data_IF_191601862996
#
_entry.id   IF_191601862996
#
_cell.length_a   1.000
_cell.length_b   1.000
_cell.length_c   1.000
_cell.angle_alpha   90.00
_cell.angle_beta   90.00
_cell.angle_gamma   90.00
#
_symmetry.space_group_name_H-M   'P 1'
#
loop_
_entity.id
_entity.type
_entity.pdbx_description
1 polymer ?
#
# COMPACT_ATOMS: atom_id res chain seq x y z
N UNK A 1 -18.99 3.70 4.45
CA UNK A 1 -18.00 4.38 2.86
C UNK A 1 -16.65 4.96 3.34
N UNK A 2 -16.24 5.28 4.41
CA UNK A 2 -15.07 5.33 4.69
C UNK A 2 -13.55 4.30 4.79
N UNK A 3 -14.25 3.33 4.97
CA UNK A 3 -13.25 1.92 4.86
C UNK A 3 -13.33 1.42 3.09
N UNK A 4 -14.28 2.25 2.73
CA UNK A 4 -14.83 1.23 1.42
C UNK A 4 -14.21 1.73 0.27
N UNK A 5 -12.55 1.82 -0.16
CA UNK A 5 -12.17 2.39 -1.12
C UNK A 5 -11.05 1.80 -1.71
N UNK A 6 -11.12 1.17 -2.68
CA UNK A 6 -10.37 0.78 -3.72
C UNK A 6 -9.02 1.83 -4.54
N UNK A 7 -7.83 1.77 -3.84
CA UNK A 7 -7.14 2.57 -4.64
C UNK A 7 -6.63 2.44 -5.86
N UNK A 8 -6.54 3.60 -6.51
CA UNK A 8 -5.71 3.59 -7.91
C UNK A 8 -4.33 3.55 -7.33
N UNK A 9 -3.63 3.23 -9.19
CA UNK A 9 -2.43 3.43 -9.47
C UNK A 9 -1.50 4.49 -8.76
N UNK A 10 -2.31 5.68 -9.43
CA UNK A 10 -1.79 6.82 -8.96
C UNK A 10 -1.93 7.30 -7.33
N UNK A 11 -2.90 7.18 -6.74
CA UNK A 11 -3.08 7.14 -4.93
C UNK A 11 -1.68 6.66 -4.72
N UNK A 12 -1.61 5.10 -5.13
CA UNK A 12 -0.69 4.69 -4.29
C UNK A 12 1.20 4.92 -4.97
N UNK A 13 0.95 5.29 -6.08
CA UNK A 13 2.52 5.73 -6.43
C UNK A 13 2.73 7.10 -5.28
N UNK A 14 1.86 7.94 -4.96
CA UNK A 14 2.15 8.87 -3.65
C UNK A 14 2.50 8.38 -2.97
N UNK A 15 2.71 7.42 -2.22
CA UNK A 15 3.10 6.96 -1.14
C UNK A 15 4.46 6.43 -1.28
N UNK A 16 4.88 5.69 -2.30
CA UNK A 16 6.67 5.30 -3.10
C UNK A 16 7.31 5.86 -2.41
N UNK A 17 7.90 7.95 -1.96
CA UNK A 17 8.29 7.93 -1.57
C UNK A 17 8.84 8.05 -0.71
N UNK A 18 7.67 8.30 0.29
CA UNK A 18 7.33 7.67 1.91
C UNK A 18 7.89 6.51 1.90
N UNK A 19 7.70 5.50 1.54
CA UNK A 19 8.02 3.99 1.79
C UNK A 19 9.49 4.04 1.78
N UNK A 20 9.91 4.45 0.78
CA UNK A 20 11.33 4.42 0.23
C UNK A 20 12.14 5.37 1.46
N UNK A 21 11.58 6.17 1.90
CA UNK A 21 12.38 6.96 2.71
C UNK A 21 12.37 6.47 4.34
N UNK A 22 11.07 5.84 4.74
CA UNK A 22 10.79 4.77 6.26
C UNK A 22 11.57 3.66 5.84
N UNK A 23 12.25 2.98 4.77
CA UNK A 23 12.72 1.99 4.85
C UNK A 23 14.29 2.02 4.95
N UNK A 24 14.74 3.08 4.33
CA UNK A 24 16.38 3.71 4.87
C UNK A 24 16.38 3.42 6.45
N UNK A 25 15.24 3.81 6.75
CA UNK A 25 15.34 4.13 8.21
C UNK A 25 14.86 3.20 9.10
N UNK A 26 14.81 2.28 8.79
CA UNK A 26 14.12 1.24 9.75
C UNK A 26 14.84 -0.28 9.17
N UNK A 27 14.84 -1.10 10.37
CA UNK A 27 15.12 -2.66 10.23
C UNK A 27 14.41 -3.14 9.55
N UNK A 28 13.38 -3.14 9.50
CA UNK A 28 11.93 -3.56 8.72
C UNK A 28 11.05 -2.50 8.82
N UNK A 29 9.59 -2.70 8.13
CA UNK A 29 8.99 -1.87 7.46
C UNK A 29 7.93 -2.73 7.36
N UNK A 30 6.40 -2.42 8.05
CA UNK A 30 4.77 -3.04 7.85
C UNK A 30 3.87 -2.41 7.02
N UNK A 31 3.66 -2.66 6.44
CA UNK A 31 2.25 -2.11 5.56
C UNK A 31 1.35 -2.62 5.36
N UNK A 32 0.17 -1.77 6.17
CA UNK A 32 -0.78 -2.36 6.44
C UNK A 32 -2.23 -1.77 5.88
N UNK A 33 -3.43 -2.27 4.98
CA UNK A 33 -4.38 -1.58 4.40
C UNK A 33 -5.43 -1.94 5.02
N UNK A 34 -6.14 -0.77 5.62
CA UNK A 34 -7.35 -0.65 7.33
C UNK A 34 -8.97 -0.36 6.04
N UNK A 35 -8.58 -0.75 4.55
CA UNK A 35 -9.95 -1.35 4.03
C UNK A 35 -10.77 -2.26 4.36
N UNK A 36 -12.00 -2.00 4.62
CA UNK A 36 -12.62 -3.19 5.00
C UNK A 36 -13.94 -3.63 4.40
N UNK A 37 -14.04 -2.87 3.09
CA UNK A 37 -15.27 -3.57 1.70
C UNK A 37 -14.39 -4.85 0.97
N UNK A 38 -15.16 -5.94 1.24
CA UNK A 38 -15.13 -7.05 0.65
C UNK A 38 -13.26 -7.46 0.51
N UNK A 39 -12.30 -7.96 -0.47
CA UNK A 39 -11.62 -7.66 -0.79
C UNK A 39 -9.98 -6.67 -0.93
N UNK A 40 -10.91 -5.57 -1.02
CA UNK A 40 -10.28 -4.50 -0.74
C UNK A 40 -8.94 -4.09 -0.38
N UNK A 41 -8.80 -4.46 0.59
CA UNK A 41 -7.65 -4.58 1.52
C UNK A 41 -6.44 -5.31 0.88
N UNK A 42 -6.61 -6.76 0.56
CA UNK A 42 -6.25 -7.86 -0.29
C UNK A 42 -5.54 -6.98 -1.53
N UNK A 43 -6.25 -7.00 -2.49
CA UNK A 43 -6.61 -5.47 -3.26
C UNK A 43 -5.41 -5.06 -3.32
N UNK A 44 -5.55 -3.92 -2.35
CA UNK A 44 -4.76 -2.94 -2.51
C UNK A 44 -3.46 -3.41 -2.06
N UNK A 45 -3.00 -4.46 -1.65
CA UNK A 45 -1.72 -4.52 -0.93
C UNK A 45 -1.25 -5.36 -2.01
N UNK A 46 -1.82 -6.30 -2.51
CA UNK A 46 -0.86 -7.02 -4.08
C UNK A 46 -0.55 -6.06 -4.72
N UNK A 47 -1.32 -5.03 -5.38
CA UNK A 47 -0.98 -3.61 -6.04
C UNK A 47 -0.22 -2.87 -5.70
N UNK A 48 0.39 -2.56 -4.54
CA UNK A 48 1.09 -1.76 -3.30
C UNK A 48 2.26 -2.80 -3.83
N UNK A 49 2.22 -3.85 -3.99
CA UNK A 49 3.16 -4.82 -3.73
C UNK A 49 4.10 -4.98 -5.47
N UNK A 50 3.20 -4.90 -6.02
CA UNK A 50 4.14 -4.81 -7.46
C UNK A 50 4.59 -3.54 -7.79
N UNK A 51 3.75 -2.89 -7.14
CA UNK A 51 4.67 -0.97 -7.36
C UNK A 51 6.05 -1.13 -6.95
N UNK A 52 6.34 -1.65 -5.65
CA UNK A 52 7.41 -1.98 -4.74
C UNK A 52 8.36 -2.64 -5.46
N UNK A 53 7.91 -3.50 -6.94
CA UNK A 53 8.32 -4.72 -7.29
C UNK A 53 9.20 -5.93 -6.18
N UNK A 54 8.38 -6.13 -5.19
CA UNK A 54 8.40 -7.20 -4.29
C UNK A 54 7.66 -8.44 -5.32
N UNK A 55 7.95 -9.60 -5.49
CA UNK A 55 7.82 -11.04 -5.43
C UNK A 55 7.02 -11.53 -4.53
#
# INVERSE_FOLDING_TARGET
ERFDWLYSEKELSEWLPRIEQLRAESDSLSLGFSTKADDQGVANAAHLKKLLGLR
#
